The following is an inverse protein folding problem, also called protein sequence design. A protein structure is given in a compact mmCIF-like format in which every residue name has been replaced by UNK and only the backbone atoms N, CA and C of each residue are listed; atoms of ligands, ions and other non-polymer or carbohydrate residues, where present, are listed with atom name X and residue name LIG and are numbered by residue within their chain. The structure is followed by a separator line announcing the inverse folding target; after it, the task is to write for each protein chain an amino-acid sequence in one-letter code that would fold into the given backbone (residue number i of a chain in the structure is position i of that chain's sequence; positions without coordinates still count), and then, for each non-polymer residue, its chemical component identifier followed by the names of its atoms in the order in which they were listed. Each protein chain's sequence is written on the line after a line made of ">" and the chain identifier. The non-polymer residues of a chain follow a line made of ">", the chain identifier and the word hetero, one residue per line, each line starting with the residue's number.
data_IF_600226636443
#
_entry.id   IF_600226636443
#
_cell.length_a   1.000
_cell.length_b   1.000
_cell.length_c   1.000
_cell.angle_alpha   90.00
_cell.angle_beta   90.00
_cell.angle_gamma   90.00
#
_symmetry.space_group_name_H-M   'P 1'
#
loop_
_entity.id
_entity.type
_entity.pdbx_description
1 polymer ?
#
# COMPACT_ATOMS: atom_id res chain seq x y z
N UNK A 1 -32.83 74.48 -41.01
CA UNK A 1 -32.54 74.32 -39.68
C UNK A 1 -33.60 73.99 -38.74
N UNK A 2 -32.96 73.94 -37.17
CA UNK A 2 -33.64 73.15 -36.25
C UNK A 2 -33.82 71.52 -35.97
N UNK A 3 -33.08 71.39 -35.25
CA UNK A 3 -32.80 70.02 -34.41
C UNK A 3 -33.74 70.74 -33.28
N UNK A 4 -34.56 70.20 -32.05
CA UNK A 4 -34.23 68.49 -31.70
C UNK A 4 -35.41 67.28 -30.87
N UNK A 5 -34.97 66.62 -30.39
CA UNK A 5 -35.14 65.97 -29.45
C UNK A 5 -34.31 64.39 -29.10
N UNK A 6 -33.83 64.06 -27.95
CA UNK A 6 -33.13 63.16 -27.96
C UNK A 6 -33.86 62.40 -27.07
N UNK A 7 -34.67 61.21 -27.13
CA UNK A 7 -34.71 60.26 -25.75
C UNK A 7 -33.32 59.78 -25.05
N UNK A 8 -34.08 59.36 -23.43
CA UNK A 8 -32.87 58.72 -22.80
C UNK A 8 -33.45 57.41 -22.02
N UNK A 9 -32.01 56.67 -22.80
CA UNK A 9 -33.07 55.26 -22.47
C UNK A 9 -31.71 54.63 -21.28
N UNK A 10 -32.32 54.45 -19.98
CA UNK A 10 -31.84 54.21 -18.74
C UNK A 10 -30.25 53.10 -18.62
N UNK A 11 -30.11 52.99 -17.73
CA UNK A 11 -28.72 51.99 -17.97
C UNK A 11 -29.52 50.51 -17.81
N UNK A 12 -29.08 49.53 -18.54
CA UNK A 12 -29.04 48.00 -18.57
C UNK A 12 -28.41 48.00 -17.26
N UNK A 13 -28.68 46.70 -16.34
CA UNK A 13 -27.98 46.18 -15.28
C UNK A 13 -27.35 45.01 -15.62
N UNK A 14 -25.95 45.58 -15.63
CA UNK A 14 -25.37 44.10 -15.92
C UNK A 14 -24.99 43.18 -14.27
N UNK A 15 -25.15 41.79 -14.73
CA UNK A 15 -24.84 41.19 -13.67
C UNK A 15 -23.52 40.92 -12.85
N UNK A 16 -23.28 41.06 -11.74
CA UNK A 16 -21.71 40.62 -10.90
C UNK A 16 -21.53 39.56 -11.39
N UNK A 17 -20.44 39.91 -11.95
CA UNK A 17 -19.75 38.14 -12.27
C UNK A 17 -19.49 37.11 -11.10
N UNK A 18 -20.56 36.04 -11.45
CA UNK A 18 -20.12 34.75 -10.60
C UNK A 18 -18.87 34.39 -10.46
N UNK A 19 -18.43 34.73 -8.83
CA UNK A 19 -17.24 34.24 -8.62
C UNK A 19 -16.93 32.89 -8.97
N UNK A 20 -16.54 32.10 -9.80
CA UNK A 20 -16.04 31.23 -10.18
C UNK A 20 -15.42 30.51 -8.33
N UNK A 21 -15.82 29.36 -8.40
CA UNK A 21 -15.23 28.66 -6.76
C UNK A 21 -14.20 27.52 -7.44
N UNK A 22 -12.78 27.98 -7.07
CA UNK A 22 -11.64 27.05 -7.34
C UNK A 22 -12.09 25.65 -7.60
N UNK A 23 -12.02 25.30 -9.11
CA UNK A 23 -12.20 23.84 -9.17
C UNK A 23 -10.99 23.60 -8.37
N UNK A 24 -11.34 22.00 -7.89
CA UNK A 24 -10.10 21.43 -7.15
C UNK A 24 -9.07 20.96 -8.29
N UNK A 25 -8.19 21.07 -7.74
CA UNK A 25 -6.49 20.78 -8.55
C UNK A 25 -6.83 19.28 -8.90
N UNK A 26 -6.86 18.76 -9.96
CA UNK A 26 -7.03 17.25 -10.09
C UNK A 26 -6.35 16.38 -8.89
N UNK A 27 -6.55 15.79 -7.99
CA UNK A 27 -6.03 15.18 -6.73
C UNK A 27 -4.76 14.57 -7.28
N UNK A 28 -3.91 13.97 -6.69
CA UNK A 28 -2.33 13.39 -6.98
C UNK A 28 -2.36 12.02 -6.90
N UNK A 29 -1.86 10.86 -7.46
CA UNK A 29 -2.10 9.29 -7.01
C UNK A 29 -1.87 8.80 -5.85
N UNK A 30 -0.87 9.83 -4.95
CA UNK A 30 -0.64 9.82 -3.44
C UNK A 30 -1.86 10.04 -2.66
N UNK A 31 -2.35 10.98 -2.90
CA UNK A 31 -3.70 11.38 -2.17
C UNK A 31 -4.60 10.33 -2.61
N UNK A 32 -5.40 9.89 -3.85
CA UNK A 32 -6.46 9.37 -4.07
C UNK A 32 -5.94 7.96 -3.76
N UNK A 33 -4.47 7.26 -3.60
CA UNK A 33 -4.29 5.95 -2.95
C UNK A 33 -4.37 5.92 -1.22
N UNK A 34 -4.18 6.96 -0.56
CA UNK A 34 -4.24 7.53 0.93
C UNK A 34 -5.63 7.45 1.24
N UNK A 35 -5.94 8.07 0.27
CA UNK A 35 -8.10 8.04 0.34
C UNK A 35 -8.56 6.55 0.46
N UNK A 36 -7.64 5.58 -0.38
CA UNK A 36 -8.30 4.52 -0.37
C UNK A 36 -8.06 3.76 0.70
N UNK A 37 -6.82 3.71 0.98
CA UNK A 37 -6.48 3.57 2.35
C UNK A 37 -7.79 3.72 3.37
N UNK A 38 -7.88 4.78 3.28
CA UNK A 38 -8.48 5.47 4.92
C UNK A 38 -10.33 4.49 4.70
N UNK A 39 -10.92 4.70 3.09
CA UNK A 39 -11.91 4.07 2.96
C UNK A 39 -11.64 2.36 3.75
N UNK A 40 -10.75 2.01 2.90
CA UNK A 40 -10.58 0.61 3.55
C UNK A 40 -10.25 0.54 4.88
N UNK A 41 -9.78 1.16 5.75
CA UNK A 41 -9.60 1.14 7.16
C UNK A 41 -11.33 1.72 7.78
N UNK A 42 -12.27 1.79 7.30
CA UNK A 42 -13.21 2.26 8.07
C UNK A 42 -14.26 0.73 7.51
N UNK A 43 -14.11 0.54 6.27
CA UNK A 43 -14.47 -0.60 5.97
C UNK A 43 -14.78 -2.11 6.88
N UNK A 44 -12.74 -2.24 7.24
CA UNK A 44 -12.42 -3.09 8.10
C UNK A 44 -13.05 -2.79 9.39
N UNK A 45 -12.58 -1.57 9.90
CA UNK A 45 -13.68 -1.13 11.61
C UNK A 45 -14.95 -1.91 12.04
N UNK A 46 -15.37 -2.25 10.74
CA UNK A 46 -17.15 -2.77 10.72
C UNK A 46 -16.76 -4.43 10.99
N UNK A 47 -15.67 -4.77 10.79
CA UNK A 47 -15.30 -6.15 11.03
C UNK A 47 -15.63 -6.72 12.38
N UNK A 48 -16.05 -7.94 12.86
CA UNK A 48 -16.03 -8.30 13.97
C UNK A 48 -15.04 -9.67 14.05
N UNK A 49 -13.76 -10.38 14.92
CA UNK A 49 -13.11 -10.79 14.82
C UNK A 49 -13.55 -11.49 16.30
N UNK A 50 -13.87 -13.36 16.28
CA UNK A 50 -13.86 -14.07 17.48
C UNK A 50 -12.90 -14.66 17.42
N UNK A 51 -12.60 -15.52 18.72
CA UNK A 51 -11.25 -16.61 18.90
C UNK A 51 -10.74 -17.00 17.35
N UNK A 52 -9.83 -17.06 17.12
CA UNK A 52 -8.45 -17.58 18.10
C UNK A 52 -7.90 -15.70 18.01
N UNK A 53 -8.73 -14.66 17.22
CA UNK A 53 -8.14 -13.00 17.30
C UNK A 53 -8.33 -12.69 18.75
N UNK A 54 -7.29 -12.44 19.09
CA UNK A 54 -7.01 -11.37 21.03
C UNK A 54 -6.49 -9.93 20.70
N UNK A 55 -6.04 -9.83 19.52
CA UNK A 55 -5.15 -8.19 19.40
C UNK A 55 -5.22 -7.93 17.73
N UNK A 56 -5.50 -6.82 17.53
CA UNK A 56 -5.57 -6.69 16.12
C UNK A 56 -4.79 -5.00 15.92
N UNK A 57 -3.64 -5.24 15.41
CA UNK A 57 -3.00 -3.72 15.11
C UNK A 57 -3.16 -3.25 13.74
N UNK A 58 -3.53 -1.93 13.39
CA UNK A 58 -3.72 -1.38 11.92
C UNK A 58 -2.46 -0.27 12.21
N UNK A 59 -1.40 -0.70 11.37
CA UNK A 59 -0.18 0.28 11.36
C UNK A 59 -0.51 1.37 10.21
N UNK A 60 -1.81 1.33 9.11
CA UNK A 60 -1.90 2.55 8.84
C UNK A 60 -2.70 4.08 9.39
N UNK A 61 -2.99 3.10 10.91
CA UNK A 61 -3.31 4.17 11.62
C UNK A 61 -2.40 4.53 12.57
N UNK A 62 -1.85 4.04 13.47
CA UNK A 62 -0.75 4.60 14.72
C UNK A 62 0.48 4.92 14.11
N UNK A 63 0.75 4.42 12.90
CA UNK A 63 2.34 4.88 12.05
C UNK A 63 1.88 5.54 11.05
N UNK A 64 0.36 6.18 10.70
CA UNK A 64 0.54 6.86 9.64
C UNK A 64 1.49 7.80 9.06
N UNK A 65 1.90 8.23 9.76
CA UNK A 65 2.97 9.91 9.29
C UNK A 65 4.32 9.18 8.54
N UNK A 66 5.14 8.15 9.00
CA UNK A 66 5.79 7.11 8.00
C UNK A 66 4.99 6.79 6.66
N UNK A 67 4.21 5.94 7.24
CA UNK A 67 2.99 5.47 6.07
C UNK A 67 2.75 6.32 4.67
N UNK A 68 2.08 7.49 5.63
CA UNK A 68 1.93 8.67 4.32
C UNK A 68 3.28 9.28 3.83
N UNK A 69 4.38 9.68 4.49
CA UNK A 69 5.61 9.66 4.19
C UNK A 69 5.84 8.94 2.93
N UNK A 70 5.72 7.48 2.85
CA UNK A 70 5.89 6.55 2.01
C UNK A 70 5.80 6.85 0.87
N UNK A 71 3.73 7.00 0.73
CA UNK A 71 3.31 7.07 -0.26
C UNK A 71 3.45 8.26 -0.67
N UNK A 72 3.58 9.29 -0.21
CA UNK A 72 3.69 10.44 -0.72
C UNK A 72 4.83 10.64 -1.46
N UNK A 73 5.91 10.08 -0.67
CA UNK A 73 7.23 10.27 -1.44
C UNK A 73 7.56 9.35 -3.09
N UNK A 74 6.79 8.09 -2.84
CA UNK A 74 7.26 7.47 -4.23
C UNK A 74 5.74 6.82 -5.13
N UNK A 75 4.50 7.49 -4.61
CA UNK A 75 3.42 7.17 -5.20
C UNK A 75 3.41 8.69 -6.17
N UNK A 76 4.19 9.16 -6.70
CA UNK A 76 3.67 10.37 -7.29
C UNK A 76 3.50 10.25 -8.64
N UNK A 77 3.67 9.36 -9.39
CA UNK A 77 2.39 8.78 -11.11
C UNK A 77 2.54 7.17 -11.18
N UNK A 78 1.53 7.14 -11.89
CA UNK A 78 1.38 6.12 -12.87
C UNK A 78 2.61 4.46 -12.49
N UNK A 79 2.11 3.75 -12.09
CA UNK A 79 2.50 2.27 -11.90
C UNK A 79 2.59 1.00 -12.64
N UNK A 80 3.50 0.96 -13.22
CA UNK A 80 3.46 0.11 -14.29
C UNK A 80 3.44 -1.55 -13.83
N UNK A 81 4.01 -2.06 -12.20
CA UNK A 81 4.26 -3.15 -11.35
C UNK A 81 3.33 -2.45 -10.00
N UNK A 82 2.92 -3.19 -9.33
CA UNK A 82 2.32 -3.66 -7.87
C UNK A 82 3.02 -4.76 -7.76
N UNK A 83 4.25 -4.91 -6.87
CA UNK A 83 4.08 -6.28 -5.43
C UNK A 83 3.37 -6.26 -4.56
N UNK A 84 2.52 -7.33 -4.12
CA UNK A 84 1.14 -7.40 -3.02
C UNK A 84 1.93 -8.14 -1.91
N UNK A 85 2.31 -7.80 -0.80
CA UNK A 85 2.45 -8.76 0.49
C UNK A 85 1.09 -8.79 0.87
N UNK A 86 0.86 -9.87 1.72
CA UNK A 86 -0.20 -10.57 2.40
C UNK A 86 -1.03 -9.47 3.24
N UNK A 87 0.25 -9.03 4.37
CA UNK A 87 -0.34 -8.48 5.13
C UNK A 87 1.01 -8.05 6.73
N UNK A 88 1.05 -6.85 7.14
CA UNK A 88 2.17 -6.62 8.31
C UNK A 88 3.07 -7.57 9.28
N UNK A 89 4.04 -8.12 8.74
CA UNK A 89 4.85 -8.77 10.24
C UNK A 89 5.33 -7.91 11.01
N UNK A 90 5.33 -8.25 12.26
CA UNK A 90 5.10 -7.94 13.68
C UNK A 90 6.82 -6.74 13.82
N UNK A 91 7.80 -6.98 13.51
CA UNK A 91 8.96 -6.18 13.86
C UNK A 91 9.44 -5.40 11.92
N UNK A 92 8.06 -5.51 10.76
CA UNK A 92 8.37 -4.53 10.20
C UNK A 92 7.82 -3.60 9.87
N UNK A 93 6.64 -3.84 9.01
CA UNK A 93 4.82 -2.82 8.91
C UNK A 93 4.31 -2.42 9.98
N UNK A 94 4.21 -3.32 10.99
CA UNK A 94 4.11 -2.84 12.10
C UNK A 94 4.61 -2.36 13.29
N UNK A 95 5.92 -1.91 12.50
CA UNK A 95 6.81 -0.93 13.48
C UNK A 95 7.05 0.51 12.91
N UNK A 96 6.70 0.29 11.17
CA UNK A 96 7.27 1.36 10.50
C UNK A 96 6.17 1.97 9.35
N UNK A 97 5.15 1.12 9.44
CA UNK A 97 3.98 1.84 8.06
C UNK A 97 4.29 1.51 7.29
N UNK A 98 5.46 0.81 6.84
CA UNK A 98 5.77 0.36 5.25
C UNK A 98 5.80 -0.63 4.67
N UNK A 99 5.33 -1.47 4.07
CA UNK A 99 5.04 -2.56 3.27
C UNK A 99 6.52 -3.45 3.64
N UNK A 100 6.84 -4.68 3.67
CA UNK A 100 7.81 -4.98 3.96
C UNK A 100 8.95 -4.79 4.74
N UNK A 101 8.72 -3.83 5.74
CA UNK A 101 9.28 -2.26 6.09
C UNK A 101 10.20 -2.56 7.45
N UNK A 102 11.44 -3.46 7.52
CA UNK A 102 12.47 -3.38 7.92
C UNK A 102 12.88 -2.19 8.07
N UNK A 103 13.37 -1.81 9.59
CA UNK A 103 13.69 -0.54 10.69
C UNK A 103 14.66 -0.02 9.65
N UNK A 104 15.69 -0.47 9.49
CA UNK A 104 17.08 -0.03 8.84
C UNK A 104 16.93 -0.22 7.59
N UNK A 105 16.48 -0.69 6.70
CA UNK A 105 16.13 -0.25 5.10
C UNK A 105 15.09 1.09 5.04
N UNK A 106 13.84 0.49 5.74
CA UNK A 106 12.71 1.92 5.74
C UNK A 106 13.70 3.25 6.57
N UNK A 107 14.59 3.43 7.24
CA UNK A 107 15.33 5.08 7.65
C UNK A 107 16.62 4.99 6.88
N UNK A 108 17.19 4.12 6.66
CA UNK A 108 18.59 4.26 5.78
C UNK A 108 18.52 4.36 4.32
N UNK A 109 17.45 3.66 3.76
CA UNK A 109 17.59 3.51 2.43
C UNK A 109 16.34 4.50 1.60
N UNK A 110 15.27 3.92 1.93
CA UNK A 110 14.06 4.85 1.78
C UNK A 110 14.02 6.21 2.41
N UNK A 111 14.25 6.89 3.47
CA UNK A 111 14.62 7.59 3.97
C UNK A 111 13.43 8.00 4.50
N UNK A 112 12.82 7.25 4.95
CA UNK A 112 11.40 7.57 5.18
C UNK A 112 11.08 7.61 6.99
N UNK A 113 10.69 8.43 7.73
CA UNK A 113 10.92 9.27 8.91
C UNK A 113 9.55 9.11 9.14
N UNK A 114 8.92 9.75 10.62
CA UNK A 114 7.62 10.11 11.03
C UNK A 114 7.91 9.43 12.91
N UNK A 115 7.20 10.52 13.68
CA UNK A 115 6.61 9.57 14.71
C UNK A 115 5.47 8.40 14.30
N UNK A 116 5.63 7.41 15.52
CA UNK A 116 4.56 5.89 15.57
C UNK A 116 3.86 6.42 16.74
N UNK A 117 3.01 6.15 16.30
CA UNK A 117 2.20 6.21 18.10
C UNK A 117 1.88 4.80 18.67
N UNK A 118 1.46 4.89 19.67
CA UNK A 118 0.89 3.19 20.09
C UNK A 118 -0.40 2.84 19.30
N UNK A 119 -0.87 2.17 19.11
CA UNK A 119 -1.87 1.03 19.08
C UNK A 119 -3.20 0.83 20.51
N UNK A 120 -4.41 1.28 19.94
CA UNK A 120 -5.48 1.27 21.39
C UNK A 120 -4.94 -0.08 22.58
N UNK A 121 -4.74 -1.13 21.90
CA UNK A 121 -4.36 -1.99 23.07
C UNK A 121 -2.81 -2.87 22.68
N UNK A 122 -2.13 -3.10 23.35
CA UNK A 122 -0.66 -3.84 23.17
C UNK A 122 -0.61 -4.95 23.27
N UNK A 123 -0.10 -5.92 22.66
CA UNK A 123 0.24 -7.29 23.38
C UNK A 123 1.60 -7.29 24.03
N UNK A 124 1.50 -7.32 25.00
CA UNK A 124 3.39 -7.75 25.94
C UNK A 124 4.45 -8.14 25.23
N UNK A 125 3.98 -9.13 24.44
CA UNK A 125 5.28 -9.54 23.37
C UNK A 125 5.14 -9.36 22.17
N UNK A 126 4.60 -7.94 22.24
CA UNK A 126 4.41 -7.30 20.32
C UNK A 126 4.77 -5.73 20.75
N UNK A 127 5.46 -5.20 21.76
CA UNK A 127 4.86 -3.93 21.65
C UNK A 127 5.07 -3.18 20.30
N UNK A 128 4.85 -1.77 20.03
CA UNK A 128 5.40 -0.91 18.69
C UNK A 128 6.04 0.08 19.40
N UNK A 129 7.00 0.03 18.85
CA UNK A 129 8.94 0.75 19.33
C UNK A 129 8.75 1.44 18.24
N UNK A 130 7.80 1.37 17.20
CA UNK A 130 8.49 2.61 16.02
C UNK A 130 9.82 2.53 15.17
N UNK A 131 10.49 3.43 15.01
CA UNK A 131 11.64 3.48 14.12
C UNK A 131 12.95 2.81 15.09
N UNK A 132 12.23 2.71 16.45
CA UNK A 132 13.52 2.07 17.60
C UNK A 132 13.15 0.71 17.12
N UNK A 133 12.23 0.18 16.93
CA UNK A 133 12.85 -1.42 17.34
C UNK A 133 13.95 -1.93 16.16
N UNK A 134 14.82 -2.86 17.89
CA UNK A 134 15.84 -3.36 17.33
C UNK A 134 15.67 -4.83 16.61
N UNK A 135 14.85 -5.31 16.82
CA UNK A 135 14.49 -6.24 15.80
C UNK A 135 14.14 -5.80 14.44
N UNK A 136 15.65 -7.14 13.51
CA UNK A 136 15.22 -6.82 11.93
C UNK A 136 14.16 -8.16 11.85
N UNK A 137 13.47 -7.25 10.47
CA UNK A 137 12.48 -8.48 10.07
C UNK A 137 12.85 -9.17 8.83
N UNK A 138 13.26 -10.40 8.72
CA UNK A 138 13.84 -10.68 8.01
C UNK A 138 13.42 -10.82 6.47
N UNK A 139 12.31 -10.93 6.25
CA UNK A 139 11.28 -10.97 4.84
C UNK A 139 11.70 -9.58 4.66
N UNK A 140 11.57 -8.50 4.99
CA UNK A 140 11.58 -7.01 5.11
C UNK A 140 12.56 -6.79 4.88
N UNK A 141 14.40 -7.08 5.18
CA UNK A 141 15.26 -7.02 5.44
C UNK A 141 15.90 -7.67 3.42
N UNK A 142 15.34 -9.10 3.38
CA UNK A 142 15.78 -9.43 2.28
C UNK A 142 14.79 -8.96 0.91
N UNK A 143 13.88 -8.21 0.96
CA UNK A 143 12.90 -8.04 0.14
C UNK A 143 13.39 -6.59 -0.43
N UNK A 144 13.71 -5.28 0.25
CA UNK A 144 14.52 -4.53 -0.11
C UNK A 144 15.99 -4.29 -0.33
N UNK A 145 16.16 -5.46 0.70
CA UNK A 145 17.49 -5.60 0.30
C UNK A 145 18.34 -5.78 -1.04
N UNK A 146 17.36 -6.84 -1.50
CA UNK A 146 17.21 -7.00 -3.16
C UNK A 146 17.35 -6.20 -3.95
N UNK A 147 16.08 -5.25 -4.39
CA UNK A 147 15.95 -3.89 -4.61
C UNK A 147 16.93 -2.90 -4.77
N UNK A 148 17.40 -2.67 -3.51
CA UNK A 148 18.45 -1.84 -2.97
C UNK A 148 19.86 -2.93 -3.66
N UNK A 149 20.25 -3.53 -3.64
CA UNK A 149 21.30 -3.91 -4.58
C UNK A 149 20.96 -3.70 -5.68
N UNK A 150 19.74 -4.06 -6.59
CA UNK A 150 19.25 -4.29 -7.99
C UNK A 150 19.56 -2.65 -8.57
N UNK A 151 18.99 -1.81 -7.76
CA UNK A 151 18.06 -0.43 -8.59
C UNK A 151 19.24 0.31 -7.61
N UNK A 152 20.48 0.16 -6.81
CA UNK A 152 21.17 1.33 -5.99
C UNK A 152 20.15 2.48 -5.45
N UNK A 153 19.67 3.33 -6.22
CA UNK A 153 18.41 4.38 -5.70
C UNK A 153 17.42 3.53 -5.21
N UNK A 154 16.27 4.13 -4.45
CA UNK A 154 14.84 3.68 -3.81
C UNK A 154 14.01 4.70 -5.28
N UNK A 155 14.46 5.63 -5.91
CA UNK A 155 13.75 6.07 -7.34
C UNK A 155 13.75 5.25 -8.46
N UNK A 156 14.74 4.74 -8.73
CA UNK A 156 14.87 3.39 -9.84
C UNK A 156 13.50 2.68 -9.61
N UNK A 157 13.54 1.96 -8.52
CA UNK A 157 12.56 0.91 -8.33
C UNK A 157 11.23 1.80 -8.57
N UNK A 158 10.67 2.85 -8.10
CA UNK A 158 9.74 3.49 -7.75
C UNK A 158 9.24 4.06 -8.77
N UNK A 159 10.13 4.64 -9.52
CA UNK A 159 9.41 4.97 -11.38
C UNK A 159 8.73 3.92 -11.92
N UNK A 160 8.55 3.33 -11.89
CA UNK A 160 8.02 2.04 -12.35
C UNK A 160 7.06 1.18 -11.52
N UNK A 161 7.24 0.60 -9.90
CA UNK A 161 7.15 -0.19 -9.29
C UNK A 161 6.27 0.53 -7.97
N UNK A 162 5.50 -0.56 -7.32
CA UNK A 162 5.23 0.22 -6.11
C UNK A 162 4.86 -0.77 -5.31
N UNK A 163 5.01 -1.00 -3.69
CA UNK A 163 4.77 -2.08 -2.92
C UNK A 163 3.52 -1.58 -2.05
N UNK A 164 2.63 -2.57 -1.71
CA UNK A 164 1.47 -2.81 -0.88
C UNK A 164 1.10 -3.81 -0.53
N UNK A 165 0.46 -4.20 0.72
CA UNK A 165 -0.38 -5.05 1.61
C UNK A 165 -1.76 -5.13 1.22
N UNK A 166 -2.36 -6.67 0.66
CA UNK A 166 -3.77 -6.89 0.41
C UNK A 166 -4.16 -6.27 1.79
N UNK A 167 -3.79 -6.94 3.32
CA UNK A 167 -4.30 -6.54 4.42
C UNK A 167 -3.51 -5.65 5.10
N UNK A 168 -3.64 -4.59 5.48
CA UNK A 168 -3.33 -3.72 6.29
C UNK A 168 -3.43 -3.92 7.91
N UNK A 169 -4.18 -5.26 7.94
CA UNK A 169 -3.84 -5.41 9.55
C UNK A 169 -2.93 -6.52 10.40
N UNK A 170 -2.99 -6.71 11.18
CA UNK A 170 -1.76 -7.49 11.91
C UNK A 170 -2.57 -8.15 13.06
N UNK A 171 -3.17 -9.72 12.85
CA UNK A 171 -4.24 -10.51 14.14
C UNK A 171 -3.00 -10.97 14.87
N UNK A 172 -3.06 -11.13 15.77
CA UNK A 172 -2.62 -11.65 16.81
C UNK A 172 -3.27 -12.46 18.05
N UNK A 173 -3.21 -13.62 18.12
CA UNK A 173 -3.56 -14.60 18.76
C UNK A 173 -3.13 -13.99 20.40
N UNK A 174 -4.03 -14.40 21.25
CA UNK A 174 -4.07 -14.09 22.74
C UNK A 174 -2.53 -14.22 23.83
N UNK A 175 -1.95 -15.04 23.02
CA UNK A 175 -0.98 -15.59 23.04
C UNK A 175 0.43 -14.68 22.89
N UNK A 176 0.26 -13.59 21.49
CA UNK A 176 1.22 -12.79 20.96
C UNK A 176 1.40 -13.36 19.68
N UNK A 177 0.86 -14.43 19.45
CA UNK A 177 1.48 -15.41 18.13
C UNK A 177 1.03 -14.38 17.26
N UNK A 178 0.78 -14.40 15.79
CA UNK A 178 0.81 -13.97 14.95
C UNK A 178 -0.19 -14.89 13.97
N UNK A 179 -1.40 -14.48 13.55
CA UNK A 179 -2.19 -15.22 12.78
C UNK A 179 -2.45 -14.76 11.25
N UNK A 180 -2.41 -15.73 10.38
CA UNK A 180 -2.19 -15.47 9.25
C UNK A 180 -3.79 -15.89 8.84
N UNK A 181 -4.32 -14.79 7.61
CA UNK A 181 -5.68 -15.22 7.32
C UNK A 181 -6.54 -16.36 7.22
N UNK A 182 -5.52 -17.26 6.87
CA UNK A 182 -5.72 -18.94 6.86
C UNK A 182 -6.40 -19.32 8.32
N UNK A 183 -5.88 -18.70 9.43
CA UNK A 183 -6.16 -19.37 10.14
C UNK A 183 -7.37 -19.04 11.29
N UNK A 184 -7.84 -17.98 10.69
CA UNK A 184 -9.62 -17.30 10.84
C UNK A 184 -10.53 -18.28 10.99
N UNK A 185 -11.73 -18.24 11.05
CA UNK A 185 -12.58 -19.20 10.76
C UNK A 185 -13.23 -18.47 9.87
N UNK A 186 -13.58 -19.39 8.15
CA UNK A 186 -13.71 -19.66 7.12
C UNK A 186 -14.65 -18.20 6.74
N UNK A 187 -15.75 -17.89 7.80
CA UNK A 187 -16.87 -16.41 7.47
C UNK A 187 -15.50 -15.37 7.87
N UNK A 188 -15.09 -15.35 8.79
CA UNK A 188 -13.98 -14.05 9.07
C UNK A 188 -13.25 -13.83 7.95
N UNK A 189 -12.50 -15.18 7.08
CA UNK A 189 -11.56 -14.70 6.60
C UNK A 189 -11.91 -14.56 5.46
N UNK A 190 -12.93 -14.55 4.34
CA UNK A 190 -14.13 -14.54 3.37
C UNK A 190 -14.56 -12.96 3.69
N UNK A 191 -15.05 -12.25 4.43
CA UNK A 191 -15.46 -10.97 5.14
C UNK A 191 -14.35 -10.50 5.29
N UNK A 192 -12.86 -10.58 5.78
CA UNK A 192 -11.83 -9.51 5.29
C UNK A 192 -10.77 -9.67 4.29
N UNK A 193 -10.94 -10.65 3.67
CA UNK A 193 -10.30 -10.85 2.65
C UNK A 193 -11.37 -10.00 1.13
N UNK A 194 -12.44 -10.32 1.34
CA UNK A 194 -13.31 -9.94 0.47
C UNK A 194 -13.01 -8.12 0.35
N UNK A 195 -12.74 -7.69 1.54
CA UNK A 195 -13.11 -6.22 1.64
C UNK A 195 -11.64 -5.56 1.57
N UNK A 196 -11.04 -6.47 1.73
CA UNK A 196 -9.39 -5.84 0.87
C UNK A 196 -9.51 -6.24 -0.70
N UNK A 197 -9.73 -7.51 -1.09
CA UNK A 197 -10.02 -7.46 -2.80
C UNK A 197 -10.72 -6.31 -3.53
N UNK A 198 -12.11 -5.54 -2.65
CA UNK A 198 -12.52 -4.74 -3.17
C UNK A 198 -11.34 -3.38 -3.44
N UNK A 199 -10.93 -3.71 -2.34
CA UNK A 199 -10.07 -2.10 -2.01
C UNK A 199 -8.72 -2.26 -3.07
N UNK A 200 -8.08 -3.35 -3.14
CA UNK A 200 -7.11 -3.44 -4.15
C UNK A 200 -7.37 -3.57 -5.59
N UNK A 201 -8.41 -4.35 -6.06
CA UNK A 201 -9.00 -3.42 -7.31
C UNK A 201 -9.37 -1.94 -7.88
N UNK A 202 -9.46 -1.23 -6.79
CA UNK A 202 -9.61 0.12 -6.92
C UNK A 202 -8.44 0.85 -7.14
N UNK A 203 -7.41 0.13 -6.08
CA UNK A 203 -5.69 0.88 -6.10
C UNK A 203 -5.24 0.53 -7.42
N UNK A 204 -4.97 -0.60 -7.76
CA UNK A 204 -4.94 -1.00 -9.05
C UNK A 204 -5.86 -0.21 -10.37
N UNK A 205 -6.35 0.04 -10.23
CA UNK A 205 -7.50 0.75 -11.11
C UNK A 205 -6.46 2.51 -11.34
N UNK A 206 -6.92 3.09 -9.73
CA UNK A 206 -6.48 4.36 -9.77
C UNK A 206 -4.53 4.46 -10.33
N UNK A 207 -3.74 3.48 -9.76
CA UNK A 207 -2.57 3.17 -10.22
C UNK A 207 -2.07 3.37 -11.45
N UNK A 208 -2.93 2.67 -12.15
CA UNK A 208 -2.67 2.23 -13.86
C UNK A 208 -2.03 0.93 -13.88
N UNK A 209 -2.34 0.27 -13.24
CA UNK A 209 -0.70 -1.19 -12.82
C UNK A 209 -1.17 -1.58 -14.04
N UNK A 210 -0.84 -2.40 -14.63
CA UNK A 210 -0.62 -3.52 -15.62
C UNK A 210 -0.18 -5.13 -15.65
N UNK A 211 1.02 -5.27 -14.31
CA UNK A 211 1.03 -6.43 -13.87
C UNK A 211 1.50 -6.27 -11.96
N UNK A 212 0.27 -7.27 -11.24
CA UNK A 212 0.50 -7.30 -9.99
C UNK A 212 1.12 -8.52 -9.47
N UNK A 213 2.58 -8.34 -8.66
CA UNK A 213 3.01 -9.44 -8.56
C UNK A 213 2.91 -9.79 -6.84
N UNK A 214 2.10 -10.68 -6.95
CA UNK A 214 1.51 -11.44 -5.83
C UNK A 214 2.85 -12.33 -5.05
N UNK A 215 3.60 -11.55 -3.82
CA UNK A 215 4.54 -11.97 -3.32
C UNK A 215 4.27 -13.14 -2.32
N UNK A 216 4.22 -14.18 -2.39
CA UNK A 216 4.12 -15.39 -1.82
C UNK A 216 2.37 -16.09 -2.56
N UNK A 217 1.89 -17.19 -2.41
CA UNK A 217 0.71 -17.78 -2.77
C UNK A 217 -0.47 -17.36 -2.66
N UNK A 218 -0.82 -16.52 -1.24
CA UNK A 218 -1.83 -16.09 -0.66
C UNK A 218 -2.31 -14.67 -1.33
N UNK A 219 -1.07 -14.12 -1.43
CA UNK A 219 -1.52 -12.69 -2.26
C UNK A 219 -1.53 -12.84 -3.70
N UNK A 220 -1.25 -13.93 -4.28
CA UNK A 220 -1.08 -14.03 -5.64
C UNK A 220 -2.22 -14.42 -6.01
N UNK A 221 -2.99 -15.63 -5.17
CA UNK A 221 -4.34 -15.95 -5.57
C UNK A 221 -5.23 -15.21 -5.17
N UNK A 222 -5.05 -13.96 -4.16
CA UNK A 222 -6.51 -13.44 -4.35
C UNK A 222 -5.78 -11.84 -4.86
N UNK A 223 -5.23 -11.79 -5.37
CA UNK A 223 -5.07 -10.88 -6.33
C UNK A 223 -5.35 -11.21 -7.48
N UNK A 224 -4.90 -12.49 -7.74
CA UNK A 224 -5.75 -13.48 -9.44
C UNK A 224 -7.62 -13.14 -9.20
N UNK A 225 -7.85 -12.98 -8.27
CA UNK A 225 -9.19 -13.69 -7.92
C UNK A 225 -10.06 -12.06 -7.46
N UNK A 226 -9.70 -11.28 -6.99
CA UNK A 226 -10.09 -9.92 -6.89
C UNK A 226 -9.79 -8.96 -8.44
N UNK A 227 -9.03 -9.28 -9.29
CA UNK A 227 -8.87 -8.73 -10.77
C UNK A 227 -9.37 -9.52 -11.97
N UNK A 228 -9.29 -10.54 -11.89
CA UNK A 228 -10.30 -11.25 -12.43
C UNK A 228 -11.28 -10.30 -13.57
N UNK A 229 -12.23 -9.80 -13.35
CA UNK A 229 -12.94 -8.18 -14.02
C UNK A 229 -11.85 -7.43 -14.94
N UNK A 230 -10.87 -7.27 -14.32
CA UNK A 230 -9.89 -6.54 -15.42
C UNK A 230 -8.81 -7.19 -15.98
N UNK A 231 -9.23 -8.69 -16.24
CA UNK A 231 -7.73 -9.66 -17.38
C UNK A 231 -8.78 -9.56 -18.63
N UNK A 232 -7.58 -9.29 -20.06
CA UNK A 232 -6.03 -9.38 -19.64
C UNK A 232 -5.03 -8.02 -19.51
N UNK A 233 -6.05 -7.12 -19.30
CA UNK A 233 -5.34 -5.70 -19.49
C UNK A 233 -4.18 -5.50 -17.97
N UNK A 234 -5.05 -5.81 -16.73
CA UNK A 234 -4.24 -6.46 -15.74
C UNK A 234 -3.48 -7.74 -15.63
N UNK A 235 -1.98 -8.07 -15.96
CA UNK A 235 -1.41 -9.61 -15.51
C UNK A 235 -1.62 -9.86 -13.88
N UNK A 236 -1.86 -10.83 -13.35
CA UNK A 236 -1.22 -11.12 -12.13
C UNK A 236 -0.37 -12.32 -11.88
N UNK A 237 1.36 -12.61 -11.39
CA UNK A 237 1.98 -12.97 -11.64
C UNK A 237 2.42 -13.39 -9.98
N UNK A 238 3.26 -14.65 -9.59
CA UNK A 238 3.35 -14.75 -8.39
C UNK A 238 5.29 -14.35 -8.23
N UNK A 239 5.30 -14.32 -6.90
CA UNK A 239 7.32 -13.99 -6.66
C UNK A 239 7.31 -14.78 -5.72
N UNK A 240 8.42 -16.13 -5.33
CA UNK A 240 8.42 -16.55 -3.77
C UNK A 240 8.36 -15.32 -2.25
N UNK A 241 7.96 -15.49 -1.69
CA UNK A 241 7.89 -14.97 -0.21
C UNK A 241 8.64 -15.24 0.38
N UNK A 242 10.00 -13.82 0.95
CA UNK A 242 11.05 -14.37 1.79
C UNK A 242 11.50 -14.67 2.93
N UNK A 243 10.36 -15.31 3.20
CA UNK A 243 9.77 -15.32 4.37
C UNK A 243 11.27 -16.84 5.05
N UNK A 244 11.82 -16.51 6.23
CA UNK A 244 12.40 -17.79 6.61
C UNK A 244 12.09 -19.11 6.96
N UNK A 245 10.32 -18.77 7.34
CA UNK A 245 9.62 -20.02 7.40
C UNK A 245 9.68 -21.02 5.64
N UNK A 246 10.06 -20.50 4.82
CA UNK A 246 10.16 -21.25 4.23
C UNK A 246 11.63 -21.74 3.26
N UNK A 247 11.52 -23.03 3.27
CA UNK A 247 12.91 -23.69 3.20
C UNK A 247 13.09 -23.36 1.77
N UNK A 248 12.75 -23.19 0.78
CA UNK A 248 12.93 -22.47 -0.02
C UNK A 248 13.71 -21.20 -0.63
N UNK A 249 13.00 -20.30 0.03
CA UNK A 249 14.13 -19.40 0.60
C UNK A 249 14.98 -18.91 0.75
N UNK A 250 15.38 -20.00 1.63
CA UNK A 250 16.24 -20.09 2.50
C UNK A 250 17.49 -20.54 1.88
N UNK A 251 16.99 -21.15 0.93
CA UNK A 251 18.85 -21.84 -0.37
C UNK A 251 19.02 -20.90 -1.04
N UNK A 252 18.25 -19.79 -1.22
CA UNK A 252 19.13 -18.58 -2.22
C UNK A 252 17.63 -17.75 -2.65
N UNK A 253 16.82 -16.74 -1.78
CA UNK A 253 15.51 -16.61 -2.44
C UNK A 253 16.13 -15.31 -3.43
N UNK A 254 16.94 -14.45 -2.84
CA UNK A 254 17.64 -13.56 -3.81
C UNK A 254 17.48 -13.81 -5.49
N UNK A 255 18.39 -15.28 -5.75
CA UNK A 255 18.80 -15.92 -6.91
C UNK A 255 17.27 -16.23 -7.90
N UNK A 256 16.19 -16.92 -6.80
CA UNK A 256 15.33 -16.99 -7.33
C UNK A 256 14.04 -15.63 -7.75
N UNK A 257 14.16 -14.84 -7.05
CA UNK A 257 13.39 -13.41 -7.41
C UNK A 257 14.31 -13.22 -8.67
N UNK A 258 15.49 -12.96 -8.75
CA UNK A 258 16.12 -12.49 -9.86
C UNK A 258 15.63 -13.23 -10.83
N UNK A 259 15.94 -14.73 -10.96
CA UNK A 259 15.28 -15.31 -12.53
C UNK A 259 14.08 -15.01 -12.57
N UNK A 260 13.34 -14.82 -11.64
CA UNK A 260 11.47 -14.85 -11.62
C UNK A 260 11.65 -13.38 -12.65
N UNK A 261 11.98 -11.97 -11.52
CA UNK A 261 11.77 -10.72 -12.23
C UNK A 261 12.38 -10.89 -13.98
N UNK A 262 12.99 -11.79 -14.21
CA UNK A 262 14.08 -11.49 -15.74
C UNK A 262 12.85 -12.41 -16.57
N UNK A 263 12.16 -13.55 -16.02
CA UNK A 263 11.05 -14.08 -16.71
C UNK A 263 9.94 -13.10 -17.07
N UNK A 264 9.41 -12.40 -16.09
CA UNK A 264 8.93 -11.28 -16.71
C UNK A 264 9.11 -10.01 -17.04
N UNK A 265 10.34 -9.93 -17.63
CA UNK A 265 11.06 -8.40 -18.14
C UNK A 265 10.56 -7.69 -17.40
N UNK A 266 10.75 -7.97 -16.05
CA UNK A 266 10.84 -6.55 -15.33
C UNK A 266 12.62 -5.84 -15.18
N UNK A 267 13.62 -6.68 -15.30
CA UNK A 267 15.22 -6.54 -14.98
C UNK A 267 15.02 -5.15 -15.69
N UNK A 268 14.41 -4.92 -16.96
CA UNK A 268 15.61 -3.70 -17.46
C UNK A 268 14.42 -2.05 -16.98
N UNK A 269 13.53 -1.97 -15.98
CA UNK A 269 12.86 -1.20 -15.36
C UNK A 269 13.25 -0.92 -14.06
N UNK A 270 14.24 -1.90 -13.55
CA UNK A 270 14.56 -1.34 -12.10
C UNK A 270 16.29 -1.84 -11.98
N UNK A 271 17.03 -1.27 -13.57
CA UNK A 271 18.32 -1.23 -13.40
C UNK A 271 18.72 0.31 -14.18
N UNK A 272 17.39 1.12 -14.87
CA UNK A 272 17.98 2.10 -15.59
C UNK A 272 18.22 3.30 -14.69
#
# INVERSE_FOLDING_TARGET
>A
MAVPQAFLSGPLHEPAGALMEPQPSPRSLAEGFLEEELRLNDELKQLQFSEPVGIIYNPVEYAWEPHRSYVTRYCQGPKEVLFVGMNPGPFGMAQTGVPFGEVNVVRDWLGVGGPVLSPPQEHPKRPVLGLECPQSEVSGARFWGFFRNLCGQPEVFFRHCFVHNLCPLLLLAPSGRNLTPAELPAKQREQLLGVCDAALCRQVQLLGVRLVVGVGRLAEQRARRALAGLMPEVQVEGLLHPSPRSAQANKGWEAVARERLTELGLLPLLTG
#
